data_IF_291359344845
#
_entry.id   IF_291359344845
#
_cell.length_a   1.000
_cell.length_b   1.000
_cell.length_c   1.000
_cell.angle_alpha   90.00
_cell.angle_beta   90.00
_cell.angle_gamma   90.00
#
_symmetry.space_group_name_H-M   'P 1'
#
loop_
_entity.id
_entity.type
_entity.pdbx_description
1 polymer ?
#
# COMPACT_ATOMS: atom_id res chain seq x y z
N UNK A 1 -8.87 -22.36 40.56
CA UNK A 1 -9.12 -20.64 40.71
C UNK A 1 -8.54 -19.30 39.44
N UNK A 2 -7.33 -20.04 39.16
CA UNK A 2 -6.52 -18.83 38.52
C UNK A 2 -6.42 -19.46 37.10
N UNK A 3 -7.08 -20.48 36.41
CA UNK A 3 -6.97 -20.44 34.62
C UNK A 3 -7.43 -19.69 34.18
N UNK A 4 -8.58 -19.19 34.52
CA UNK A 4 -9.67 -18.36 34.17
C UNK A 4 -9.07 -17.16 34.30
N UNK A 5 -7.95 -16.49 35.04
CA UNK A 5 -7.64 -14.81 35.02
C UNK A 5 -6.59 -14.80 33.82
N UNK A 6 -5.69 -15.43 32.83
CA UNK A 6 -5.06 -15.85 31.82
C UNK A 6 -5.48 -15.92 30.74
N UNK A 7 -6.58 -16.72 30.50
CA UNK A 7 -8.00 -16.24 29.27
C UNK A 7 -7.97 -14.74 29.42
N UNK A 8 -8.47 -14.38 30.18
CA UNK A 8 -9.06 -12.93 29.95
C UNK A 8 -8.08 -11.81 30.01
N UNK A 9 -6.79 -11.91 30.27
CA UNK A 9 -5.99 -11.38 30.00
C UNK A 9 -5.75 -11.41 28.29
N UNK A 10 -5.92 -12.23 28.44
CA UNK A 10 -5.13 -12.62 26.65
C UNK A 10 -6.08 -12.41 25.66
N UNK A 11 -7.64 -12.65 25.95
CA UNK A 11 -8.60 -11.52 24.89
C UNK A 11 -8.86 -9.89 25.28
N UNK A 12 -8.59 -9.77 26.83
CA UNK A 12 -8.49 -7.94 26.48
C UNK A 12 -7.16 -7.62 26.06
N UNK A 13 -5.77 -7.69 26.01
CA UNK A 13 -4.60 -7.80 24.98
C UNK A 13 -4.88 -7.67 23.54
N UNK A 14 -5.52 -8.79 23.72
CA UNK A 14 -5.87 -9.00 21.39
C UNK A 14 -7.00 -7.70 21.12
N UNK A 15 -8.28 -7.91 21.58
CA UNK A 15 -9.28 -6.55 22.08
C UNK A 15 -8.24 -5.25 22.21
N UNK A 16 -7.61 -4.90 22.79
CA UNK A 16 -7.19 -3.28 22.41
C UNK A 16 -5.82 -3.24 21.95
N UNK A 17 -5.35 -4.16 21.21
CA UNK A 17 -4.22 -4.31 20.10
C UNK A 17 -4.93 -4.03 19.48
N UNK A 18 -6.76 -4.80 18.63
CA UNK A 18 -7.13 -4.49 17.52
C UNK A 18 -7.49 -2.99 17.48
N UNK A 19 -7.88 -2.85 18.67
CA UNK A 19 -8.44 -1.17 19.10
C UNK A 19 -7.20 0.11 18.47
N UNK A 20 -6.04 -0.48 18.92
CA UNK A 20 -5.35 0.60 18.87
C UNK A 20 -4.49 0.40 17.53
N UNK A 21 -4.91 -0.52 16.98
CA UNK A 21 -4.01 -0.94 15.41
C UNK A 21 -5.10 -0.29 14.48
N UNK A 22 -6.25 0.02 14.67
CA UNK A 22 -7.02 0.72 13.91
C UNK A 22 -7.14 2.46 14.10
N UNK A 23 -6.90 3.04 15.46
CA UNK A 23 -7.10 4.01 16.36
C UNK A 23 -6.16 4.47 16.07
N UNK A 24 -4.63 4.40 15.87
CA UNK A 24 -3.31 5.40 15.48
C UNK A 24 -3.54 5.73 13.84
N UNK A 25 -3.38 4.44 13.40
CA UNK A 25 -3.22 4.65 11.76
C UNK A 25 -4.82 5.72 11.24
N UNK A 26 -5.85 5.26 12.05
CA UNK A 26 -6.50 6.74 11.61
C UNK A 26 -6.32 8.25 12.13
N UNK A 27 -5.41 8.34 13.13
CA UNK A 27 -5.05 9.44 13.67
C UNK A 27 -3.71 10.08 12.63
N UNK A 28 -3.17 8.95 12.83
CA UNK A 28 -1.48 9.34 11.67
C UNK A 28 -2.30 9.79 10.04
N UNK A 29 -3.19 9.18 9.45
CA UNK A 29 -4.25 9.21 8.41
C UNK A 29 -4.60 10.73 8.25
N UNK A 30 -5.03 11.08 9.67
CA UNK A 30 -5.69 12.70 9.26
C UNK A 30 -4.64 13.82 9.53
N UNK A 31 -3.88 13.11 10.46
CA UNK A 31 -2.45 14.04 10.55
C UNK A 31 -1.69 14.47 9.11
N UNK A 32 -1.75 13.38 8.98
CA UNK A 32 -0.75 13.71 7.32
C UNK A 32 -1.59 14.17 6.40
N UNK A 33 -2.81 14.14 6.65
CA UNK A 33 -3.78 14.99 5.37
C UNK A 33 -3.94 16.46 5.70
N UNK A 34 -3.98 16.93 7.00
CA UNK A 34 -3.60 18.03 7.56
C UNK A 34 -2.56 18.82 7.28
N UNK A 35 -1.37 18.15 7.87
CA UNK A 35 0.16 18.70 7.19
C UNK A 35 -0.07 18.68 5.45
N UNK A 36 -0.77 17.79 4.99
CA UNK A 36 -0.31 17.67 3.33
C UNK A 36 -1.17 19.24 2.61
N UNK A 37 -2.56 19.79 3.47
CA UNK A 37 -3.36 20.54 3.34
C UNK A 37 -2.33 21.85 3.40
N UNK A 38 -1.83 21.76 4.47
CA UNK A 38 -0.60 23.48 4.91
C UNK A 38 -0.12 23.50 3.83
N UNK A 39 0.98 22.53 3.46
CA UNK A 39 2.30 22.15 2.72
C UNK A 39 2.17 22.44 1.06
N UNK A 40 2.90 22.59 0.72
CA UNK A 40 2.83 22.93 -0.61
C UNK A 40 4.07 21.55 -1.27
N UNK A 41 3.56 20.81 -2.05
CA UNK A 41 4.60 20.05 -2.71
C UNK A 41 4.93 20.36 -4.00
N UNK A 42 6.32 20.06 -3.60
CA UNK A 42 7.42 20.52 -4.66
C UNK A 42 8.05 19.00 -5.37
N UNK A 43 7.66 18.59 -6.70
CA UNK A 43 8.73 17.63 -6.75
C UNK A 43 9.93 17.97 -8.22
N UNK A 44 11.11 17.42 -7.19
CA UNK A 44 12.09 17.67 -8.38
C UNK A 44 12.56 16.22 -9.16
N UNK A 45 13.02 16.46 -10.56
CA UNK A 45 13.21 15.35 -11.26
C UNK A 45 12.52 14.48 -11.85
N UNK A 46 10.87 14.72 -11.28
CA UNK A 46 10.01 13.51 -11.53
C UNK A 46 9.26 13.50 -13.07
N UNK A 47 10.26 13.78 -13.81
CA UNK A 47 9.65 13.49 -15.41
C UNK A 47 9.42 12.32 -16.06
N UNK A 48 10.50 11.56 -15.64
CA UNK A 48 10.43 9.79 -15.62
C UNK A 48 8.96 9.27 -15.61
N UNK A 49 8.90 9.54 -13.99
CA UNK A 49 8.32 8.87 -12.81
C UNK A 49 6.63 9.28 -13.95
N UNK A 50 6.59 10.80 -13.89
CA UNK A 50 5.38 11.14 -14.64
C UNK A 50 4.84 10.74 -15.63
N UNK A 51 5.80 10.49 -16.74
CA UNK A 51 5.89 10.03 -17.91
C UNK A 51 5.22 8.19 -17.95
N UNK A 52 6.12 7.29 -17.00
CA UNK A 52 5.66 6.06 -17.16
C UNK A 52 4.03 6.17 -16.02
N UNK A 53 3.97 6.69 -15.39
CA UNK A 53 2.54 7.11 -14.54
C UNK A 53 1.58 7.36 -16.16
N UNK A 54 1.66 8.49 -16.56
CA UNK A 54 0.58 8.61 -17.80
C UNK A 54 1.16 7.41 -18.84
N UNK A 55 1.87 7.02 -19.23
CA UNK A 55 1.75 5.96 -20.18
C UNK A 55 1.47 4.47 -19.20
N UNK A 56 0.88 4.37 -17.69
CA UNK A 56 0.08 3.39 -17.26
C UNK A 56 1.07 1.69 -17.31
N UNK A 57 2.47 2.47 -17.52
CA UNK A 57 3.58 1.30 -17.50
C UNK A 57 3.95 0.66 -16.16
N UNK A 58 3.84 -0.63 -15.92
CA UNK A 58 4.36 -1.09 -14.48
C UNK A 58 5.66 -0.50 -14.00
N UNK A 59 5.94 -0.14 -13.21
CA UNK A 59 7.46 0.16 -12.08
C UNK A 59 6.96 -0.07 -10.81
N UNK A 60 8.44 -0.16 -10.22
CA UNK A 60 9.27 -0.07 -8.96
C UNK A 60 9.62 1.12 -8.61
N UNK A 61 8.76 1.47 -7.35
CA UNK A 61 9.17 2.71 -6.61
C UNK A 61 10.10 1.94 -5.17
N UNK A 62 11.15 2.90 -4.99
CA UNK A 62 11.93 2.79 -3.75
C UNK A 62 12.03 4.09 -3.35
N UNK A 63 12.21 3.98 -1.96
CA UNK A 63 12.91 4.98 -0.93
C UNK A 63 12.93 4.99 0.51
N UNK A 64 14.02 5.84 0.43
CA UNK A 64 14.84 5.61 2.08
C UNK A 64 13.51 5.64 3.49
N UNK A 65 14.12 4.62 4.50
CA UNK A 65 13.24 4.61 5.52
C UNK A 65 12.97 6.14 6.93
N UNK A 66 14.00 7.06 5.89
CA UNK A 66 13.03 8.20 6.93
C UNK A 66 12.03 9.21 6.28
N UNK A 67 11.57 8.44 4.54
CA UNK A 67 10.03 8.95 3.98
C UNK A 67 9.08 7.90 4.44
N UNK A 68 9.50 6.73 5.29
CA UNK A 68 8.21 5.97 5.66
C UNK A 68 6.63 6.48 6.09
N UNK A 69 7.26 7.52 6.93
CA UNK A 69 6.05 8.07 7.78
C UNK A 69 5.07 9.06 6.30
N UNK A 70 5.42 9.66 5.55
CA UNK A 70 4.49 10.52 4.51
C UNK A 70 4.55 10.03 3.25
N UNK A 71 5.54 8.99 2.78
CA UNK A 71 5.20 8.24 1.77
C UNK A 71 3.87 7.92 1.03
N UNK A 72 2.58 7.09 2.11
CA UNK A 72 1.92 6.68 1.58
C UNK A 72 0.84 8.11 1.54
N UNK A 73 1.01 9.26 2.28
CA UNK A 73 0.35 10.19 1.75
C UNK A 73 0.58 11.15 0.44
N UNK A 74 2.15 10.73 -0.16
CA UNK A 74 2.63 11.82 -1.41
C UNK A 74 2.35 10.36 -2.41
N UNK A 75 2.08 9.02 -2.26
CA UNK A 75 1.66 8.19 -3.40
C UNK A 75 0.57 7.36 -3.13
N UNK A 76 -0.66 8.24 -2.49
CA UNK A 76 -2.25 7.71 -2.14
C UNK A 76 -2.72 7.52 -3.71
N UNK A 77 -3.87 6.63 -3.33
CA UNK A 77 -4.93 5.94 -4.95
C UNK A 77 -4.01 5.67 -5.80
N UNK A 78 -2.63 5.42 -5.83
CA UNK A 78 -1.74 4.96 -6.73
C UNK A 78 -2.42 3.39 -7.41
N UNK A 79 -3.12 2.98 -5.74
CA UNK A 79 -2.95 1.30 -5.95
C UNK A 79 -1.88 0.17 -6.31
N UNK A 80 -0.39 1.05 -5.67
CA UNK A 80 0.80 0.46 -5.52
C UNK A 80 0.72 -0.79 -4.51
N UNK A 81 1.75 -1.89 -4.78
CA UNK A 81 1.77 -3.36 -3.82
C UNK A 81 3.06 -2.54 -3.19
N UNK A 82 2.84 -2.22 -1.61
CA UNK A 82 3.73 -2.01 -0.58
C UNK A 82 4.61 -3.14 0.04
N UNK A 83 5.83 -3.32 -0.09
CA UNK A 83 6.45 -4.34 0.74
C UNK A 83 6.21 -4.02 2.28
N UNK A 84 6.18 -4.63 3.08
CA UNK A 84 5.34 -4.05 4.93
C UNK A 84 6.08 -5.52 5.34
N UNK A 85 7.32 -5.43 6.68
CA UNK A 85 7.53 -5.93 7.57
C UNK A 85 6.00 -6.80 8.05
N UNK A 86 6.99 -7.94 8.57
CA UNK A 86 5.68 -8.74 9.37
C UNK A 86 5.53 -8.76 10.90
N UNK A 87 6.61 -7.44 11.48
CA UNK A 87 6.66 -7.10 12.56
C UNK A 87 5.19 -6.27 12.76
N UNK A 88 4.93 -6.04 14.32
CA UNK A 88 3.98 -5.63 15.28
C UNK A 88 3.60 -3.71 14.33
N UNK A 89 4.93 -3.11 14.35
CA UNK A 89 5.05 -2.03 13.97
C UNK A 89 4.66 -1.99 11.99
N UNK A 90 4.78 -3.03 11.39
CA UNK A 90 4.44 -3.17 10.29
C UNK A 90 2.97 -3.10 10.33
N UNK A 91 2.11 -3.97 10.93
CA UNK A 91 0.19 -3.70 10.86
C UNK A 91 0.25 -2.19 11.21
N UNK A 92 0.85 -1.15 11.39
CA UNK A 92 0.38 0.14 11.50
C UNK A 92 0.93 0.67 10.33
N UNK A 93 1.86 0.25 9.68
CA UNK A 93 2.02 0.79 8.43
C UNK A 93 0.77 0.13 7.19
N UNK A 94 0.81 -1.00 7.49
CA UNK A 94 -0.14 -1.82 6.69
C UNK A 94 -1.43 -1.15 6.69
N UNK A 95 -2.05 -0.24 7.48
CA UNK A 95 -3.59 0.21 8.16
C UNK A 95 -3.74 1.53 7.53
N UNK A 96 -2.41 2.22 7.31
CA UNK A 96 -1.62 3.45 6.70
C UNK A 96 -2.22 3.64 5.45
N UNK A 97 -1.49 2.26 4.79
CA UNK A 97 -0.95 1.98 3.42
C UNK A 97 -2.50 2.19 2.58
N UNK A 98 -3.23 1.29 3.67
CA UNK A 98 -4.69 0.67 2.65
C UNK A 98 -5.56 1.86 2.73
N UNK A 99 -5.62 2.50 4.30
CA UNK A 99 -6.22 3.84 3.91
C UNK A 99 -6.02 5.09 3.37
N UNK A 100 -5.11 5.25 2.66
CA UNK A 100 -4.21 6.03 1.00
C UNK A 100 -4.51 4.92 -0.18
N UNK A 101 -5.44 3.98 -0.13
CA UNK A 101 -5.84 3.37 -1.59
C UNK A 101 -5.26 2.62 -1.85
N UNK A 102 -4.14 2.23 -1.67
CA UNK A 102 -2.84 1.69 -1.83
C UNK A 102 -3.03 -0.47 -0.83
N UNK A 103 -2.59 -0.91 -1.43
CA UNK A 103 -1.88 -2.55 -0.86
C UNK A 103 -0.49 -2.88 -0.22
N UNK A 104 -0.87 -4.12 0.37
CA UNK A 104 0.44 -4.20 1.02
C UNK A 104 1.15 -5.57 0.76
N UNK A 105 2.02 -5.99 0.49
CA UNK A 105 2.34 -7.25 0.74
C UNK A 105 2.96 -7.67 2.32
N UNK A 106 2.99 -9.00 2.71
CA UNK A 106 3.56 -8.93 3.75
C UNK A 106 5.21 -9.90 3.39
N UNK A 107 5.93 -9.29 4.15
CA UNK A 107 7.41 -10.31 4.42
C UNK A 107 8.61 -9.10 4.73
N UNK A 108 9.47 -10.06 5.44
CA UNK A 108 10.40 -9.67 6.01
C UNK A 108 11.96 -10.26 4.84
N UNK A 109 13.09 -9.32 5.24
CA UNK A 109 14.32 -9.61 4.22
C UNK A 109 15.19 -10.37 4.81
N UNK A 110 15.12 -11.11 5.66
CA UNK A 110 15.79 -12.23 6.53
C UNK A 110 14.85 -13.60 6.40
N UNK A 111 13.55 -13.43 7.30
CA UNK A 111 12.48 -14.64 6.72
C UNK A 111 11.42 -14.04 5.73
N UNK A 112 11.38 -14.73 4.60
CA UNK A 112 10.05 -14.52 3.84
C UNK A 112 10.35 -13.57 2.63
N UNK A 113 11.83 -13.04 2.71
CA UNK A 113 12.07 -12.23 1.40
C UNK A 113 11.88 -12.62 -0.15
N UNK A 114 12.36 -14.55 -0.14
CA UNK A 114 11.54 -14.70 -1.77
C UNK A 114 10.73 -15.07 -1.09
N UNK A 115 9.98 -15.08 -0.64
CA UNK A 115 7.98 -15.27 -0.95
C UNK A 115 7.32 -14.29 -1.21
N UNK A 116 7.95 -13.06 -0.62
CA UNK A 116 7.56 -11.65 -0.47
C UNK A 116 7.99 -10.88 -2.31
N UNK A 117 9.19 -11.09 -3.05
CA UNK A 117 9.64 -10.96 -4.00
C UNK A 117 8.66 -11.64 -5.19
N UNK A 118 8.25 -12.84 -4.93
CA UNK A 118 7.55 -13.80 -5.84
C UNK A 118 6.03 -13.22 -5.72
N UNK A 119 5.54 -12.87 -4.43
CA UNK A 119 4.17 -11.68 -4.14
C UNK A 119 4.29 -11.22 -5.33
N UNK A 120 5.26 -10.05 -5.03
CA UNK A 120 5.64 -8.39 -6.12
C UNK A 120 5.56 -8.87 -7.23
N UNK A 121 6.21 -9.81 -8.12
CA UNK A 121 6.26 -10.28 -9.61
C UNK A 121 4.78 -10.80 -9.71
N UNK A 122 4.04 -11.52 -9.15
CA UNK A 122 2.80 -11.77 -9.23
C UNK A 122 1.50 -10.86 -9.46
N UNK A 123 1.91 -9.54 -8.22
CA UNK A 123 0.98 -8.79 -8.44
C UNK A 123 1.10 -8.10 -9.69
N UNK A 124 2.79 -7.55 -9.65
CA UNK A 124 2.67 -7.01 -11.12
C UNK A 124 2.42 -7.48 -12.39
N UNK A 125 2.50 -8.59 -12.57
CA UNK A 125 1.61 -9.55 -13.98
C UNK A 125 0.70 -8.99 -13.37
N UNK A 126 0.00 -9.21 -12.30
CA UNK A 126 -1.71 -9.35 -12.61
C UNK A 126 -1.99 -7.57 -12.84
N UNK A 127 -1.67 -6.44 -12.04
CA UNK A 127 -1.65 -5.30 -12.49
C UNK A 127 -1.74 -5.30 -14.10
N UNK A 128 -0.86 -5.26 -14.53
CA UNK A 128 -0.36 -5.25 -15.75
C UNK A 128 -1.14 -5.49 -16.78
N UNK A 129 -1.71 -7.22 -16.46
CA UNK A 129 -3.17 -7.91 -16.84
C UNK A 129 -4.09 -7.17 -17.32
N UNK A 130 -4.27 -6.66 -15.89
CA UNK A 130 -5.91 -5.30 -15.64
C UNK A 130 -5.63 -4.41 -16.36
N UNK A 131 -4.51 -4.05 -16.92
CA UNK A 131 -4.50 -2.68 -17.12
C UNK A 131 -4.45 -2.60 -19.04
N UNK A 132 -3.99 -3.99 -19.66
CA UNK A 132 -4.46 -4.28 -21.37
C UNK A 132 -5.80 -4.63 -21.07
N UNK A 133 -6.46 -5.29 -19.96
CA UNK A 133 -7.72 -5.73 -20.75
C UNK A 133 -8.85 -4.22 -21.29
N UNK A 134 -9.08 -3.52 -20.52
CA UNK A 134 -10.11 -2.35 -20.87
C UNK A 134 -9.21 -1.68 -22.15
N UNK A 135 -7.62 -1.55 -22.52
CA UNK A 135 -7.09 -1.10 -23.82
C UNK A 135 -7.49 -2.30 -25.11
N UNK A 136 -7.85 -3.47 -25.23
CA UNK A 136 -8.01 -4.54 -26.11
C UNK A 136 -9.66 -4.80 -26.07
N UNK A 137 -10.34 -4.32 -25.31
CA UNK A 137 -11.98 -4.38 -25.08
C UNK A 137 -12.33 -2.94 -26.40
N UNK A 138 -11.38 -2.11 -25.62
CA UNK A 138 -11.77 -0.48 -26.24
C UNK A 138 -11.45 -0.82 -27.73
N UNK A 139 -10.41 -1.07 -27.94
CA UNK A 139 -10.15 -1.63 -29.73
C UNK A 139 -11.04 -2.62 -29.93
N UNK A 140 -11.06 -3.70 -29.65
CA UNK A 140 -12.59 -4.44 -30.18
C UNK A 140 -13.94 -4.18 -30.13
N UNK A 141 -13.99 -2.98 -29.64
CA UNK A 141 -15.41 -2.14 -29.69
C UNK A 141 -15.42 -1.18 -30.92
N UNK A 142 -14.42 -0.17 -31.37
CA UNK A 142 -13.89 0.40 -32.03
C UNK A 142 -14.12 -0.80 -33.58
N UNK A 143 -13.67 -1.94 -33.32
CA UNK A 143 -13.69 -2.72 -34.53
C UNK A 143 -15.27 -3.02 -34.91
N UNK A 144 -15.98 -2.92 -34.07
CA UNK A 144 -17.30 -3.73 -34.22
C UNK A 144 -18.24 -2.40 -34.78
N UNK A 145 -17.42 -1.31 -34.42
CA UNK A 145 -18.23 0.24 -34.76
C UNK A 145 -17.87 0.46 -36.26
N UNK A 146 -16.73 -0.17 -36.98
CA UNK A 146 -16.35 0.01 -38.58
C UNK A 146 -16.55 -1.11 -39.06
N UNK A 147 -17.38 -2.14 -38.78
CA UNK A 147 -18.37 -3.33 -39.35
C UNK A 147 -19.74 -3.02 -39.33
#
# INVERSE_FOLDING_TARGET
MEENSESHKGKKRSFKRKFLIWLIPFFVVNLQRLIGLTSRRINIGDESIRKIRKEKKPYILSGWHTNVLYSPYLNRNERMAVLISESKDGDFINQVVHRFGNYSIRGSSSKGGSKALKALIVHLKKIFLRRLLPMALEVLRLWCSLV
#
